data_IF_022016979137
#
_entry.id   IF_022016979137
#
_cell.length_a   1.000
_cell.length_b   1.000
_cell.length_c   1.000
_cell.angle_alpha   90.00
_cell.angle_beta   90.00
_cell.angle_gamma   90.00
#
_symmetry.space_group_name_H-M   'P 1'
#
loop_
_entity.id
_entity.type
_entity.pdbx_description
1 polymer ?
#
# COMPACT_ATOMS: atom_id res chain seq x y z
N UNK A 1 -55.15 2.15 -38.06
CA UNK A 1 -54.86 1.48 -36.37
C UNK A 1 -53.29 1.21 -36.17
N UNK A 2 -52.72 2.00 -36.18
CA UNK A 2 -51.28 2.21 -35.87
C UNK A 2 -51.28 1.59 -34.53
N UNK A 3 -50.08 0.19 -34.40
CA UNK A 3 -49.57 -0.50 -33.38
C UNK A 3 -48.70 0.58 -32.98
N UNK A 4 -48.41 0.35 -31.34
CA UNK A 4 -47.35 1.50 -31.37
C UNK A 4 -45.70 0.44 -30.73
N UNK A 5 -44.76 1.07 -31.38
CA UNK A 5 -43.96 0.21 -31.47
C UNK A 5 -43.02 -0.44 -30.54
N UNK A 6 -42.98 -1.62 -30.06
CA UNK A 6 -42.47 -2.59 -28.97
C UNK A 6 -41.03 -2.09 -29.01
N UNK A 7 -40.29 -1.61 -30.15
CA UNK A 7 -39.43 -1.50 -30.20
C UNK A 7 -38.45 -0.27 -29.15
N UNK A 8 -39.21 0.78 -28.83
CA UNK A 8 -39.21 1.92 -28.47
C UNK A 8 -39.09 2.16 -26.87
N UNK A 9 -39.95 0.96 -26.43
CA UNK A 9 -40.26 0.95 -24.96
C UNK A 9 -39.14 -0.03 -24.27
N UNK A 10 -38.89 -0.70 -25.52
CA UNK A 10 -37.57 -1.76 -24.51
C UNK A 10 -36.54 -0.77 -24.46
N UNK A 11 -35.92 -0.24 -25.45
CA UNK A 11 -34.76 0.80 -25.28
C UNK A 11 -34.83 1.86 -24.26
N UNK A 12 -36.55 2.46 -23.77
CA UNK A 12 -36.48 3.45 -22.77
C UNK A 12 -35.96 2.61 -21.64
N UNK A 13 -36.48 1.23 -21.39
CA UNK A 13 -36.11 0.33 -20.19
C UNK A 13 -34.94 0.38 -19.62
N UNK A 14 -33.86 -0.21 -20.83
CA UNK A 14 -32.93 -0.63 -20.40
C UNK A 14 -32.00 0.52 -20.50
N UNK A 15 -31.89 2.16 -20.88
CA UNK A 15 -31.30 2.96 -20.11
C UNK A 15 -31.72 3.40 -18.35
N UNK A 16 -33.10 3.53 -18.39
CA UNK A 16 -33.48 3.68 -17.07
C UNK A 16 -32.50 2.74 -16.10
N UNK A 17 -32.14 1.17 -16.71
CA UNK A 17 -31.37 0.34 -15.79
C UNK A 17 -29.93 0.58 -15.43
N UNK A 18 -29.27 1.24 -16.84
CA UNK A 18 -28.18 1.43 -17.01
C UNK A 18 -27.83 3.15 -16.08
N UNK A 19 -29.07 3.60 -16.07
CA UNK A 19 -28.72 4.92 -15.08
C UNK A 19 -28.11 4.66 -14.11
N UNK A 20 -29.21 3.63 -13.31
CA UNK A 20 -29.38 3.10 -11.87
C UNK A 20 -27.66 2.41 -11.47
N UNK A 21 -27.13 1.74 -12.44
CA UNK A 21 -26.37 0.79 -11.96
C UNK A 21 -25.09 2.37 -12.07
N UNK A 22 -25.18 3.07 -13.16
CA UNK A 22 -24.01 3.67 -13.14
C UNK A 22 -24.10 5.02 -11.44
N UNK A 23 -25.09 5.44 -11.73
CA UNK A 23 -25.89 6.01 -10.11
C UNK A 23 -25.07 5.40 -8.90
N UNK A 24 -25.42 4.02 -8.69
CA UNK A 24 -25.08 3.21 -7.58
C UNK A 24 -23.45 3.00 -7.47
N UNK A 25 -23.39 2.49 -9.16
CA UNK A 25 -21.69 2.57 -8.92
C UNK A 25 -21.01 3.42 -8.67
N UNK A 26 -21.30 4.92 -9.21
CA UNK A 26 -20.35 6.09 -8.84
C UNK A 26 -20.42 6.65 -7.08
N UNK A 27 -21.83 6.27 -6.42
CA UNK A 27 -21.63 6.68 -4.72
C UNK A 27 -21.24 5.50 -4.38
N UNK A 28 -20.80 4.41 -4.83
CA UNK A 28 -20.28 3.69 -3.68
C UNK A 28 -19.01 3.31 -4.00
N UNK A 29 -18.35 4.00 -5.45
CA UNK A 29 -16.98 4.32 -5.45
C UNK A 29 -16.60 5.62 -4.84
N UNK A 30 -17.38 6.70 -4.71
CA UNK A 30 -17.14 7.51 -3.80
C UNK A 30 -17.58 7.46 -2.18
N UNK A 31 -18.42 6.66 -1.99
CA UNK A 31 -18.25 5.97 -0.60
C UNK A 31 -17.00 5.59 0.08
N UNK A 32 -15.98 4.43 -0.49
CA UNK A 32 -14.91 3.71 -0.78
C UNK A 32 -13.98 5.08 -0.54
N UNK A 33 -13.81 5.76 -1.92
CA UNK A 33 -12.66 6.80 -1.74
C UNK A 33 -13.13 7.70 -0.30
N UNK A 34 -14.01 8.28 -0.14
CA UNK A 34 -13.77 8.79 0.75
C UNK A 34 -13.92 8.20 2.43
N UNK A 35 -14.58 7.26 2.68
CA UNK A 35 -13.96 6.32 3.82
C UNK A 35 -12.46 6.08 3.79
N UNK A 36 -11.74 6.05 2.97
CA UNK A 36 -10.43 5.44 2.57
C UNK A 36 -9.80 6.81 3.06
N UNK A 37 -9.89 8.03 2.65
CA UNK A 37 -9.58 9.64 2.98
C UNK A 37 -10.13 9.55 4.27
N UNK A 38 -11.03 9.62 4.92
CA UNK A 38 -11.02 9.65 6.34
C UNK A 38 -10.36 8.73 7.36
N UNK A 39 -10.42 7.66 6.87
CA UNK A 39 -9.76 6.22 7.76
C UNK A 39 -8.01 6.77 7.59
N UNK A 40 -7.71 7.17 6.32
CA UNK A 40 -6.27 7.50 6.18
C UNK A 40 -6.01 9.17 7.11
N UNK A 41 -6.74 10.26 7.30
CA UNK A 41 -6.53 11.33 7.92
C UNK A 41 -6.75 10.54 9.57
N UNK A 42 -7.45 9.54 10.24
CA UNK A 42 -7.78 9.04 11.42
C UNK A 42 -6.59 8.37 11.43
N UNK A 43 -5.97 8.06 10.95
CA UNK A 43 -4.62 7.26 11.10
C UNK A 43 -3.58 8.24 11.58
N UNK A 44 -3.54 9.05 10.57
CA UNK A 44 -2.36 10.30 10.74
C UNK A 44 -2.86 11.15 12.13
N UNK A 45 -4.31 11.43 12.59
CA UNK A 45 -4.43 12.30 13.71
C UNK A 45 -3.86 11.36 14.90
N UNK A 46 -4.56 9.63 15.24
CA UNK A 46 -4.03 9.01 16.01
C UNK A 46 -2.50 8.62 16.31
N UNK A 47 -2.13 8.48 15.25
CA UNK A 47 -0.29 8.72 14.94
C UNK A 47 0.51 10.01 15.79
N UNK A 48 -0.41 11.81 15.63
CA UNK A 48 -0.16 12.30 15.91
C UNK A 48 -0.25 12.66 17.70
N UNK A 49 -1.54 12.32 18.16
CA UNK A 49 -1.98 12.57 19.51
C UNK A 49 -1.00 11.15 19.99
N UNK A 50 -0.86 9.99 19.85
CA UNK A 50 -0.55 8.91 20.78
C UNK A 50 1.44 9.63 20.54
N UNK A 51 2.55 10.36 19.29
CA UNK A 51 3.31 10.79 19.55
C UNK A 51 3.64 12.03 20.24
N UNK A 52 2.27 12.80 20.37
CA UNK A 52 2.58 14.25 21.81
C UNK A 52 3.02 13.79 23.25
N UNK A 53 3.11 12.66 24.00
CA UNK A 53 3.30 12.54 24.79
C UNK A 53 4.78 12.59 24.71
N UNK A 54 5.72 12.03 23.98
CA UNK A 54 6.88 11.66 23.55
C UNK A 54 7.47 12.92 23.48
N UNK A 55 7.04 13.18 22.57
CA UNK A 55 7.59 14.82 21.55
C UNK A 55 7.81 16.02 23.17
N UNK A 56 6.38 15.78 23.82
CA UNK A 56 6.61 16.53 25.14
C UNK A 56 7.67 16.58 26.44
N UNK A 57 7.78 15.44 26.10
CA UNK A 57 8.77 14.62 27.36
C UNK A 57 9.85 14.75 26.39
N UNK A 58 10.58 14.42 25.46
CA UNK A 58 12.01 15.01 24.92
C UNK A 58 12.16 15.72 24.25
N UNK A 59 11.12 17.12 23.69
CA UNK A 59 11.36 18.11 22.77
C UNK A 59 12.39 17.74 21.40
N UNK A 60 12.82 18.39 21.10
CA UNK A 60 13.45 18.67 19.49
C UNK A 60 15.23 17.80 20.14
N UNK A 61 15.46 17.15 21.14
CA UNK A 61 16.46 16.82 20.95
C UNK A 61 16.63 15.36 20.93
N UNK A 62 15.37 15.34 21.10
CA UNK A 62 14.81 13.43 20.59
C UNK A 62 15.54 13.23 19.06
N UNK A 63 15.24 14.31 17.86
CA UNK A 63 15.65 13.87 16.62
C UNK A 63 16.95 13.59 17.00
N UNK A 64 18.05 14.40 17.66
CA UNK A 64 19.71 13.91 17.34
C UNK A 64 20.22 13.19 18.53
N UNK A 65 19.53 13.13 19.28
CA UNK A 65 20.10 12.30 20.61
C UNK A 65 20.11 10.52 20.37
N UNK A 66 21.34 9.96 20.39
CA UNK A 66 21.28 8.52 20.37
C UNK A 66 21.01 7.98 21.68
N UNK A 67 21.08 8.71 22.88
CA UNK A 67 20.95 7.81 24.08
C UNK A 67 19.69 6.80 24.32
N UNK A 68 19.73 6.11 24.67
CA UNK A 68 18.24 4.57 24.86
C UNK A 68 18.53 4.29 26.40
N UNK A 69 18.29 5.52 27.52
CA UNK A 69 18.56 4.85 28.96
C UNK A 69 17.03 4.35 29.28
N UNK A 70 16.86 3.64 29.92
CA UNK A 70 15.66 3.17 30.64
C UNK A 70 15.72 3.53 31.48
N UNK A 71 16.75 3.28 32.86
CA UNK A 71 16.93 4.29 33.76
C UNK A 71 17.21 5.27 34.19
N UNK A 72 17.52 6.09 33.55
CA UNK A 72 16.94 7.76 33.32
C UNK A 72 15.85 7.79 32.56
N UNK A 73 15.10 7.02 31.99
CA UNK A 73 14.10 7.53 31.10
C UNK A 73 14.29 8.66 29.95
N UNK A 74 15.78 8.50 29.47
CA UNK A 74 16.09 9.14 28.60
C UNK A 74 15.74 8.25 27.27
N UNK A 75 15.51 8.64 26.19
CA UNK A 75 15.13 8.49 24.92
C UNK A 75 15.31 9.49 23.79
N UNK A 76 16.36 8.69 23.00
CA UNK A 76 16.76 9.45 21.92
C UNK A 76 15.59 8.75 20.23
N UNK A 77 15.78 9.50 19.26
CA UNK A 77 14.83 8.84 18.19
C UNK A 77 15.88 8.29 16.89
N UNK A 78 17.46 9.27 17.30
CA UNK A 78 18.57 9.17 16.07
C UNK A 78 18.63 7.75 15.36
N UNK A 79 19.06 6.82 16.37
CA UNK A 79 18.98 5.08 15.99
C UNK A 79 17.69 5.02 15.03
N UNK A 80 17.09 5.12 15.75
CA UNK A 80 15.77 4.06 15.16
C UNK A 80 15.74 4.75 13.30
N UNK A 81 15.50 6.63 13.59
CA UNK A 81 15.31 7.30 12.24
C UNK A 81 16.59 6.50 11.14
N UNK A 82 17.85 6.65 11.53
CA UNK A 82 18.72 6.34 10.66
C UNK A 82 19.30 4.79 10.63
N UNK A 83 18.76 4.04 11.20
CA UNK A 83 18.49 2.60 10.82
C UNK A 83 17.44 2.40 10.06
N UNK A 84 16.08 2.84 9.95
CA UNK A 84 15.40 3.25 9.46
C UNK A 84 15.58 3.43 7.90
N UNK A 85 16.43 4.69 7.84
CA UNK A 85 16.76 5.55 6.05
C UNK A 85 18.18 4.37 5.71
N UNK A 86 18.52 4.36 6.35
CA UNK A 86 19.76 3.51 6.21
C UNK A 86 19.48 2.04 5.41
N UNK A 87 18.28 1.14 6.35
CA UNK A 87 17.94 0.09 5.30
C UNK A 87 17.09 0.22 4.09
N UNK A 88 16.29 1.39 4.47
CA UNK A 88 15.57 1.36 3.41
C UNK A 88 16.17 1.97 2.16
N UNK A 89 17.44 2.51 2.62
CA UNK A 89 18.17 3.14 1.42
C UNK A 89 18.62 1.56 0.49
N UNK A 90 19.70 1.11 1.36
CA UNK A 90 19.63 -0.13 0.81
C UNK A 90 18.79 -0.77 -0.18
N UNK A 91 17.76 -1.41 0.93
CA UNK A 91 16.53 -1.75 0.10
C UNK A 91 16.22 -1.16 -1.20
N UNK A 92 16.45 -0.28 -1.30
CA UNK A 92 15.83 0.56 -2.56
C UNK A 92 16.58 -0.11 -4.02
N UNK A 93 18.14 0.50 -3.55
CA UNK A 93 19.42 1.08 -4.00
C UNK A 93 19.10 -1.21 -5.09
N UNK A 94 18.94 -2.06 -3.92
CA UNK A 94 19.26 -3.80 -4.59
C UNK A 94 17.90 -3.58 -5.68
N UNK A 95 16.61 -3.03 -4.98
CA UNK A 95 14.98 -3.93 -5.31
C UNK A 95 14.74 -2.90 -6.77
N UNK A 96 15.69 -1.95 -6.46
CA UNK A 96 15.22 -0.80 -8.17
C UNK A 96 15.25 -1.58 -9.00
N UNK A 97 17.10 -2.01 -8.96
CA UNK A 97 17.94 -2.58 -10.50
C UNK A 97 17.18 -3.96 -10.65
N UNK A 98 16.80 -4.61 -9.35
CA UNK A 98 16.26 -5.49 -9.53
C UNK A 98 14.99 -6.06 -10.23
N UNK A 99 13.69 -4.81 -10.03
CA UNK A 99 12.91 -4.96 -10.20
C UNK A 99 12.48 -4.30 -12.07
N UNK A 100 13.51 -3.12 -12.26
CA UNK A 100 13.85 -3.02 -13.63
C UNK A 100 14.51 -4.21 -14.75
N UNK A 101 15.63 -5.15 -14.15
CA UNK A 101 15.76 -6.17 -14.97
C UNK A 101 14.66 -7.54 -14.96
N UNK A 102 14.05 -7.57 -13.93
CA UNK A 102 12.96 -8.62 -14.44
C UNK A 102 11.83 -7.74 -15.16
N UNK A 103 11.22 -6.66 -15.18
CA UNK A 103 9.99 -6.19 -16.01
C UNK A 103 11.26 -5.89 -17.62
N UNK A 104 12.15 -5.81 -17.91
CA UNK A 104 12.99 -5.69 -19.36
C UNK A 104 12.87 -7.56 -19.49
N UNK A 105 13.64 -8.29 -18.64
CA UNK A 105 13.16 -9.84 -19.02
C UNK A 105 11.80 -10.12 -19.34
N UNK A 106 11.13 -10.01 -18.69
CA UNK A 106 9.90 -10.38 -19.07
C UNK A 106 9.09 -9.81 -19.97
N UNK A 107 9.39 -8.15 -20.70
CA UNK A 107 8.91 -7.89 -21.38
C UNK A 107 9.47 -8.40 -23.09
N UNK A 108 11.02 -8.04 -22.95
CA UNK A 108 11.64 -7.99 -23.93
C UNK A 108 12.25 -9.68 -24.50
N UNK A 109 12.72 -10.43 -23.73
CA UNK A 109 13.59 -11.47 -23.81
C UNK A 109 12.56 -12.87 -23.53
N UNK A 110 11.54 -13.14 -22.29
CA UNK A 110 11.24 -13.82 -21.97
C UNK A 110 10.64 -15.06 -23.18
N UNK A 111 10.62 -15.93 -23.15
CA UNK A 111 10.10 -17.15 -24.32
C UNK A 111 8.85 -17.34 -24.17
N UNK A 112 7.69 -17.48 -25.18
CA UNK A 112 6.36 -17.50 -24.93
C UNK A 112 5.55 -18.19 -23.81
N UNK A 113 5.82 -19.62 -23.52
CA UNK A 113 5.45 -20.47 -22.68
C UNK A 113 5.68 -20.19 -21.07
N UNK A 114 6.89 -19.51 -20.92
CA UNK A 114 7.70 -18.73 -19.86
C UNK A 114 6.85 -17.80 -18.94
N UNK A 115 6.47 -17.11 -19.98
CA UNK A 115 6.04 -15.80 -19.75
C UNK A 115 4.98 -15.59 -18.76
N UNK A 116 4.03 -16.36 -19.09
CA UNK A 116 3.05 -16.25 -17.50
C UNK A 116 3.09 -16.85 -16.26
N UNK A 117 3.58 -18.07 -16.17
CA UNK A 117 4.07 -18.67 -15.16
C UNK A 117 4.64 -17.66 -13.93
N UNK A 118 5.99 -17.01 -15.16
CA UNK A 118 6.79 -16.44 -14.03
C UNK A 118 5.78 -14.88 -13.68
N UNK A 119 5.34 -14.19 -14.44
CA UNK A 119 4.44 -13.17 -14.40
C UNK A 119 3.62 -13.70 -12.68
N UNK A 120 3.02 -14.42 -12.90
CA UNK A 120 1.85 -15.01 -12.09
C UNK A 120 3.01 -15.18 -11.01
N UNK A 121 4.12 -15.43 -10.36
CA UNK A 121 4.91 -15.88 -9.60
C UNK A 121 5.62 -14.75 -9.05
N UNK A 122 5.98 -13.41 -9.79
CA UNK A 122 5.70 -12.23 -9.26
C UNK A 122 5.04 -11.71 -8.58
N UNK A 123 3.21 -11.59 -9.43
CA UNK A 123 2.15 -11.20 -8.81
C UNK A 123 2.38 -11.82 -7.26
N UNK A 124 2.34 -13.35 -7.71
CA UNK A 124 1.95 -13.96 -6.45
C UNK A 124 3.00 -13.60 -4.80
N UNK A 125 4.26 -13.25 -5.46
CA UNK A 125 4.91 -12.41 -4.64
C UNK A 125 4.91 -11.51 -3.76
N UNK A 126 4.49 -10.40 -4.56
CA UNK A 126 3.67 -9.34 -3.91
C UNK A 126 2.25 -9.47 -2.94
N UNK A 127 1.45 -10.41 -2.91
CA UNK A 127 0.56 -10.83 -2.46
C UNK A 127 0.75 -11.53 -1.04
N UNK A 128 2.19 -11.77 -0.47
CA UNK A 128 2.47 -12.74 0.42
C UNK A 128 2.56 -11.69 1.56
N UNK A 129 1.99 -12.11 2.21
CA UNK A 129 1.60 -11.06 4.14
C UNK A 129 3.23 -10.86 4.25
N UNK A 130 3.73 -9.28 4.79
CA UNK A 130 4.52 -9.19 4.89
C UNK A 130 5.53 -9.68 6.24
N UNK A 131 4.70 -10.21 7.17
CA UNK A 131 4.99 -10.84 8.55
C UNK A 131 5.54 -12.04 7.58
N UNK A 132 5.46 -13.05 7.01
CA UNK A 132 5.89 -14.15 6.43
C UNK A 132 7.57 -13.63 5.98
N UNK A 133 7.77 -12.68 5.46
CA UNK A 133 8.77 -12.53 5.13
C UNK A 133 9.85 -12.19 6.52
N UNK A 134 9.23 -11.48 7.15
CA UNK A 134 9.62 -10.57 8.30
C UNK A 134 10.18 -12.01 9.47
N UNK A 135 9.70 -13.69 9.34
CA UNK A 135 9.51 -14.68 9.77
C UNK A 135 10.49 -15.26 9.24
N UNK A 136 10.88 -15.22 7.83
CA UNK A 136 12.06 -16.31 6.96
C UNK A 136 12.57 -15.30 7.61
N UNK A 137 13.27 -13.97 7.33
CA UNK A 137 14.58 -13.47 7.61
C UNK A 137 15.33 -13.93 8.80
N UNK A 138 14.13 -13.76 10.15
CA UNK A 138 14.68 -14.44 11.45
C UNK A 138 15.05 -15.67 11.28
N UNK A 139 14.51 -16.60 10.89
CA UNK A 139 14.76 -18.25 10.71
C UNK A 139 15.84 -18.25 9.90
N UNK A 140 16.20 -17.59 8.64
CA UNK A 140 16.74 -17.92 8.05
C UNK A 140 18.85 -17.39 8.07
N UNK A 141 18.21 -15.88 8.58
CA UNK A 141 19.64 -15.00 9.03
C UNK A 141 19.25 -15.13 10.72
N UNK A 142 18.75 -15.48 11.05
CA UNK A 142 19.78 -15.15 12.51
C UNK A 142 20.77 -16.51 13.27
N UNK A 143 21.67 -16.18 13.54
CA UNK A 143 22.35 -17.48 14.11
C UNK A 143 21.78 -18.23 15.13
#
# INVERSE_FOLDING_TARGET
MNMPDDSQTLHASKIKWMRLQDFVFENLTLFFATTTLIALLGIIISLAVSAWPALKAFGIPFFYTIEWDIINSEFGGLIAIFGTVTTALIAILIAVPLAFGIALFLTEICPMPLRRPLGTAVELLAAVPSIIYGMFGLFVFAP
#
